data_IF_733755589669
#
_entry.id   IF_733755589669
#
_cell.length_a   1.000
_cell.length_b   1.000
_cell.length_c   1.000
_cell.angle_alpha   90.00
_cell.angle_beta   90.00
_cell.angle_gamma   90.00
#
_symmetry.space_group_name_H-M   'P 1'
#
loop_
_entity.id
_entity.type
_entity.pdbx_description
1 polymer ?
#
# COMPACT_ATOMS: atom_id res chain seq x y z
N UNK A 1 -45.46 -22.95 16.27
CA UNK A 1 -45.98 -21.65 15.48
C UNK A 1 -44.76 -20.31 15.96
N UNK A 2 -43.64 -20.34 15.16
CA UNK A 2 -42.75 -19.11 15.74
C UNK A 2 -42.85 -18.44 15.09
N UNK A 3 -43.09 -17.10 15.22
CA UNK A 3 -43.48 -15.89 14.74
C UNK A 3 -42.08 -15.20 14.00
N UNK A 4 -41.90 -15.57 12.64
CA UNK A 4 -40.81 -14.61 12.26
C UNK A 4 -41.11 -13.38 11.65
N UNK A 5 -41.17 -12.30 12.26
CA UNK A 5 -41.40 -10.74 11.81
C UNK A 5 -40.41 -10.84 9.84
N UNK A 6 -40.99 -10.74 9.41
CA UNK A 6 -40.50 -10.41 8.10
C UNK A 6 -40.64 -8.54 7.76
N UNK A 7 -39.80 -8.10 8.45
CA UNK A 7 -39.75 -6.82 7.74
C UNK A 7 -39.57 -6.78 6.19
N UNK A 8 -39.94 -6.81 6.01
CA UNK A 8 -40.30 -6.76 4.38
C UNK A 8 -40.31 -4.75 3.89
N UNK A 9 -39.59 -4.14 5.00
CA UNK A 9 -39.38 -2.46 4.59
C UNK A 9 -38.43 -2.17 3.44
N UNK A 10 -38.97 -1.80 2.06
CA UNK A 10 -38.20 -1.60 1.23
C UNK A 10 -37.19 0.05 1.62
N UNK A 11 -35.78 -0.85 2.02
CA UNK A 11 -34.73 0.11 2.18
C UNK A 11 -34.82 1.24 1.23
N UNK A 12 -34.73 2.64 1.94
CA UNK A 12 -34.46 3.92 0.80
C UNK A 12 -33.23 3.95 -0.04
N UNK A 13 -33.38 4.05 -1.14
CA UNK A 13 -32.05 3.75 -2.48
C UNK A 13 -31.19 2.41 -2.06
N UNK A 14 -32.15 1.14 -1.76
CA UNK A 14 -31.14 0.08 -1.34
C UNK A 14 -31.05 -0.71 -2.91
N UNK A 15 -31.36 -0.13 -4.33
CA UNK A 15 -30.73 -0.38 -5.16
C UNK A 15 -29.20 0.02 -5.74
N UNK A 16 -29.16 1.27 -5.83
CA UNK A 16 -27.57 1.82 -5.61
C UNK A 16 -26.70 1.87 -4.36
N UNK A 17 -27.36 1.73 -2.98
CA UNK A 17 -26.77 1.64 -2.12
C UNK A 17 -25.91 0.06 -1.74
N UNK A 18 -26.88 -0.68 -2.52
CA UNK A 18 -26.23 -2.40 -2.68
C UNK A 18 -25.33 -2.57 -3.81
N UNK A 19 -25.19 -1.74 -5.10
CA UNK A 19 -24.68 -1.91 -6.23
C UNK A 19 -22.94 -1.94 -5.99
N UNK A 20 -22.68 -3.19 -6.78
CA UNK A 20 -21.18 -3.52 -6.63
C UNK A 20 -20.80 -2.31 -6.97
N UNK A 21 -20.41 -1.05 -7.98
CA UNK A 21 -20.02 -0.19 -8.31
C UNK A 21 -20.04 1.00 -6.85
N UNK A 22 -20.89 1.04 -6.17
CA UNK A 22 -20.59 1.91 -5.32
C UNK A 22 -20.41 1.56 -3.83
N UNK A 23 -20.59 0.04 -3.44
CA UNK A 23 -19.70 -0.49 -2.69
C UNK A 23 -18.32 -0.49 -2.60
N UNK A 24 -17.59 -0.32 -4.19
CA UNK A 24 -15.99 -0.52 -4.56
C UNK A 24 -15.71 0.76 -4.44
N UNK A 25 -16.50 1.69 -4.92
CA UNK A 25 -16.00 3.48 -4.78
C UNK A 25 -16.20 3.72 -3.23
N UNK A 26 -16.78 3.32 -2.44
CA UNK A 26 -16.62 3.68 -1.00
C UNK A 26 -15.64 2.97 -0.63
N UNK A 27 -15.11 2.16 -0.58
CA UNK A 27 -13.92 0.96 -0.41
C UNK A 27 -12.59 2.14 -0.24
N UNK A 28 -13.06 2.41 -1.97
CA UNK A 28 -11.99 3.15 -2.48
C UNK A 28 -11.26 4.60 -1.78
N UNK A 29 -12.86 5.03 -1.77
CA UNK A 29 -12.47 6.42 -1.20
C UNK A 29 -11.93 6.02 0.72
N UNK A 30 -12.14 5.16 1.03
CA UNK A 30 -11.76 4.65 2.47
C UNK A 30 -9.93 4.56 2.66
N UNK A 31 -9.97 3.85 1.08
CA UNK A 31 -8.17 3.51 1.24
C UNK A 31 -7.78 5.05 0.61
N UNK A 32 -8.39 5.46 0.16
CA UNK A 32 -8.07 6.82 -0.04
C UNK A 32 -7.80 7.98 1.29
N UNK A 33 -8.61 8.29 2.01
CA UNK A 33 -8.96 8.61 3.39
C UNK A 33 -7.77 8.37 4.13
N UNK A 34 -7.45 6.70 4.26
CA UNK A 34 -6.57 6.23 5.07
C UNK A 34 -5.00 6.72 4.84
N UNK A 35 -4.40 6.61 3.60
CA UNK A 35 -3.77 7.45 2.84
C UNK A 35 -2.95 8.65 2.85
N UNK A 36 -4.23 8.99 2.75
CA UNK A 36 -4.56 10.89 3.02
C UNK A 36 -3.58 11.27 4.05
N UNK A 37 -4.59 10.61 5.07
CA UNK A 37 -4.59 10.92 6.64
C UNK A 37 -3.20 10.15 7.42
N UNK A 38 -2.72 9.27 6.75
CA UNK A 38 -0.99 8.71 6.50
C UNK A 38 -0.11 10.27 6.13
N UNK A 39 -0.32 10.65 5.39
CA UNK A 39 0.70 11.11 4.82
C UNK A 39 0.62 12.58 5.15
N UNK A 40 -0.81 13.12 5.57
CA UNK A 40 -1.02 14.48 5.60
C UNK A 40 0.03 15.15 7.02
N UNK A 41 -0.22 14.82 8.19
CA UNK A 41 0.75 15.07 8.92
C UNK A 41 2.43 15.32 9.14
N UNK A 42 2.73 14.59 7.77
CA UNK A 42 4.25 14.50 7.55
C UNK A 42 4.95 16.13 7.35
N UNK A 43 4.16 17.14 6.49
CA UNK A 43 4.59 18.40 6.40
C UNK A 43 4.32 19.57 7.23
N UNK A 44 3.48 19.04 8.23
CA UNK A 44 3.25 19.67 9.49
C UNK A 44 3.61 18.84 10.74
N UNK A 45 4.61 18.09 10.62
CA UNK A 45 4.88 17.32 12.10
C UNK A 45 5.69 18.32 12.60
N UNK A 46 6.62 18.54 12.38
CA UNK A 46 8.08 19.44 12.69
C UNK A 46 7.37 20.24 13.54
N UNK A 47 6.57 21.59 13.09
CA UNK A 47 5.98 22.22 13.78
C UNK A 47 5.15 21.88 15.03
N UNK A 48 4.10 20.65 14.44
CA UNK A 48 3.21 20.01 16.23
C UNK A 48 4.63 20.02 16.88
N UNK A 49 6.00 19.03 16.59
CA UNK A 49 6.94 18.40 17.79
C UNK A 49 7.42 19.74 17.97
N UNK A 50 8.16 20.89 17.74
CA UNK A 50 8.54 22.04 17.99
C UNK A 50 8.12 23.06 18.55
N UNK A 51 6.90 23.51 17.95
CA UNK A 51 5.89 24.86 18.55
C UNK A 51 4.64 23.61 19.28
N UNK A 52 4.03 23.14 19.39
CA UNK A 52 2.79 22.64 19.96
C UNK A 52 3.66 21.42 21.43
N UNK A 53 4.34 20.72 20.98
CA UNK A 53 5.04 19.64 22.46
C UNK A 53 6.15 20.60 22.85
N UNK A 54 6.90 21.65 22.77
CA UNK A 54 7.83 22.48 23.01
C UNK A 54 9.41 21.48 22.78
N UNK A 55 9.13 20.77 22.11
CA UNK A 55 10.45 19.62 21.71
C UNK A 55 11.85 20.16 21.16
N UNK A 56 12.88 20.43 21.69
CA UNK A 56 14.00 20.21 21.14
C UNK A 56 14.12 20.25 20.16
N UNK A 57 14.39 21.12 18.46
CA UNK A 57 14.71 20.72 17.46
C UNK A 57 15.59 19.43 17.22
N UNK A 58 16.96 19.48 18.09
CA UNK A 58 17.44 18.23 17.60
C UNK A 58 17.13 16.84 17.94
N UNK A 59 15.85 16.68 18.78
CA UNK A 59 14.87 15.57 18.85
C UNK A 59 13.82 15.28 17.43
N UNK A 60 13.85 16.47 16.59
CA UNK A 60 12.59 16.42 15.95
C UNK A 60 12.76 15.45 14.85
N UNK A 61 13.95 15.20 14.51
CA UNK A 61 14.27 14.00 13.42
C UNK A 61 14.12 12.89 14.25
N UNK A 62 14.59 12.84 15.47
CA UNK A 62 14.11 11.17 16.22
C UNK A 62 12.53 10.77 16.84
N UNK A 63 12.08 12.15 16.33
CA UNK A 63 10.52 11.56 16.84
C UNK A 63 9.59 11.58 15.64
N UNK A 64 10.79 11.98 14.69
CA UNK A 64 9.49 11.90 13.17
C UNK A 64 9.73 10.50 12.50
N UNK A 65 11.02 9.92 12.77
CA UNK A 65 11.33 8.67 12.31
C UNK A 65 10.48 7.46 13.39
N UNK A 66 10.72 7.83 14.86
CA UNK A 66 9.94 7.16 15.69
C UNK A 66 8.53 6.75 15.15
N UNK A 67 7.71 7.98 15.12
CA UNK A 67 6.15 8.42 14.79
C UNK A 67 6.06 7.38 13.44
N UNK A 68 6.51 7.90 12.33
CA UNK A 68 6.24 6.91 11.09
C UNK A 68 6.41 5.79 11.39
N UNK A 69 7.52 5.23 12.18
CA UNK A 69 7.84 3.51 11.95
C UNK A 69 7.11 3.02 13.05
N UNK A 70 6.66 3.65 14.20
CA UNK A 70 5.45 3.08 15.26
C UNK A 70 4.02 2.20 14.26
N UNK A 71 3.79 3.08 12.86
CA UNK A 71 2.37 3.02 12.85
C UNK A 71 2.87 1.60 11.78
N UNK A 72 4.11 1.47 11.32
CA UNK A 72 4.13 0.49 10.50
C UNK A 72 4.22 -1.15 11.11
N UNK A 73 4.81 -0.57 12.24
CA UNK A 73 5.26 -2.00 13.42
C UNK A 73 3.53 -2.24 13.62
N UNK A 74 3.21 -1.54 13.85
CA UNK A 74 1.28 -1.52 14.25
C UNK A 74 0.90 -2.57 13.64
N UNK A 75 0.91 -1.67 12.53
CA UNK A 75 0.01 -2.34 10.84
C UNK A 75 0.47 -3.92 10.91
N UNK A 76 2.05 -4.30 10.81
CA UNK A 76 2.85 -5.43 11.12
C UNK A 76 2.38 -6.57 11.86
N UNK A 77 1.81 -6.03 13.31
CA UNK A 77 1.48 -6.67 14.28
C UNK A 77 -0.20 -6.96 13.89
N UNK A 78 -0.79 -6.27 13.58
CA UNK A 78 -2.57 -6.60 13.66
C UNK A 78 -2.76 -6.54 12.38
N UNK A 79 -2.65 -7.08 11.90
CA UNK A 79 -2.36 -7.23 10.29
C UNK A 79 -2.95 -8.74 10.10
N UNK A 80 -2.27 -10.01 10.54
CA UNK A 80 -2.45 -11.61 11.00
C UNK A 80 -3.92 -11.85 11.50
N UNK A 81 -3.82 -11.14 12.58
CA UNK A 81 -5.13 -10.74 13.53
C UNK A 81 -6.17 -10.55 12.99
N UNK A 82 -6.29 -9.47 12.54
CA UNK A 82 -7.41 -8.91 11.57
C UNK A 82 -7.89 -9.60 10.67
N UNK A 83 -6.75 -10.24 9.73
CA UNK A 83 -7.31 -11.23 8.82
C UNK A 83 -7.58 -12.56 9.39
N UNK A 84 -7.55 -12.84 10.20
CA UNK A 84 -8.40 -14.51 10.89
C UNK A 84 -9.53 -14.08 11.63
N UNK A 85 -9.59 -12.74 11.96
CA UNK A 85 -10.91 -12.53 12.92
C UNK A 85 -11.82 -11.82 11.84
N UNK A 86 -11.32 -11.57 10.94
CA UNK A 86 -12.79 -11.11 9.53
C UNK A 86 -12.92 -12.45 8.81
N UNK A 87 -12.39 -12.98 8.48
CA UNK A 87 -13.01 -14.06 7.73
C UNK A 87 -13.83 -15.09 8.70
N UNK A 88 -14.22 -14.93 9.83
CA UNK A 88 -14.94 -15.60 10.92
C UNK A 88 -16.37 -14.65 10.76
N UNK A 89 -16.45 -13.81 10.32
CA UNK A 89 -17.45 -12.78 10.38
C UNK A 89 -18.44 -12.63 9.54
N UNK A 90 -19.91 -12.99 9.50
CA UNK A 90 -20.44 -12.98 8.63
C UNK A 90 -21.08 -11.73 7.89
N UNK A 91 -20.62 -10.56 8.85
CA UNK A 91 -20.41 -9.03 7.94
C UNK A 91 -19.47 -8.44 8.51
N UNK A 92 -19.05 -7.77 7.53
CA UNK A 92 -17.79 -7.20 7.55
C UNK A 92 -18.20 -5.36 7.81
N UNK A 93 -19.08 -4.80 7.69
CA UNK A 93 -19.71 -3.59 7.84
C UNK A 93 -19.49 -3.11 9.07
N UNK A 94 -19.88 -3.74 10.10
CA UNK A 94 -19.30 -3.33 11.46
C UNK A 94 -17.76 -3.27 11.82
N UNK A 95 -17.04 -3.93 11.71
CA UNK A 95 -15.40 -3.69 11.39
C UNK A 95 -15.49 -2.26 10.05
N UNK A 96 -15.82 -2.22 9.61
CA UNK A 96 -15.51 -1.37 8.46
C UNK A 96 -15.57 0.26 8.64
N UNK A 97 -17.14 0.17 10.28
CA UNK A 97 -17.48 1.33 10.52
C UNK A 97 -17.00 1.80 11.75
N UNK A 98 -16.81 0.47 12.52
CA UNK A 98 -15.71 0.58 14.30
C UNK A 98 -14.53 1.57 13.42
N UNK A 99 -13.82 0.80 12.45
CA UNK A 99 -12.17 1.41 12.33
C UNK A 99 -12.33 2.34 11.97
N UNK A 100 -13.21 3.20 11.19
CA UNK A 100 -13.70 4.65 10.92
C UNK A 100 -13.88 5.58 11.77
N UNK A 101 -14.54 4.99 13.03
CA UNK A 101 -14.88 5.53 14.71
C UNK A 101 -13.42 5.34 14.79
N UNK A 102 -12.70 4.33 14.92
CA UNK A 102 -11.69 4.63 15.70
C UNK A 102 -10.32 5.41 14.76
N UNK A 103 -10.09 5.45 13.65
CA UNK A 103 -9.38 6.52 13.21
C UNK A 103 -10.08 7.92 12.72
N UNK A 104 -11.30 8.25 13.10
CA UNK A 104 -11.86 9.47 14.12
C UNK A 104 -11.19 10.03 15.22
N UNK A 105 -11.10 9.29 16.38
CA UNK A 105 -10.89 9.10 17.53
C UNK A 105 -9.53 9.01 17.23
N UNK A 106 -8.34 8.53 16.74
CA UNK A 106 -7.30 8.65 16.72
C UNK A 106 -6.54 10.22 15.84
N UNK A 107 -7.35 10.55 14.79
CA UNK A 107 -7.12 11.81 14.25
C UNK A 107 -7.44 13.12 15.54
N UNK A 108 -8.59 12.87 16.16
CA UNK A 108 -8.87 13.69 17.22
C UNK A 108 -7.82 13.84 18.18
N UNK A 109 -7.27 12.66 18.76
CA UNK A 109 -5.99 12.51 19.68
C UNK A 109 -5.33 13.13 19.26
N UNK A 110 -4.30 13.08 18.00
CA UNK A 110 -3.27 13.69 16.91
C UNK A 110 -3.41 15.16 17.15
N UNK A 111 -4.65 16.09 16.93
CA UNK A 111 -4.70 16.98 16.59
C UNK A 111 -5.26 17.59 17.59
N UNK A 112 -5.24 17.59 18.85
CA UNK A 112 -5.35 17.99 20.17
C UNK A 112 -3.99 17.89 21.11
N UNK A 113 -3.35 16.32 20.70
CA UNK A 113 -1.75 16.36 21.13
C UNK A 113 -0.86 17.35 22.14
N UNK A 114 -0.55 17.31 23.29
CA UNK A 114 0.05 18.31 23.93
C UNK A 114 1.31 17.61 24.34
N UNK A 115 1.45 16.41 24.47
CA UNK A 115 2.60 15.56 24.34
C UNK A 115 2.72 14.79 23.71
N UNK A 116 4.11 14.11 23.80
CA UNK A 116 4.91 12.79 23.07
C UNK A 116 3.76 11.53 23.23
N UNK A 117 3.37 11.22 24.14
CA UNK A 117 2.83 10.31 24.85
C UNK A 117 1.03 10.55 24.12
N UNK A 118 0.72 11.27 24.06
CA UNK A 118 -0.77 11.42 23.33
C UNK A 118 -0.53 11.60 21.95
N UNK A 119 0.43 12.17 21.28
CA UNK A 119 0.86 12.03 19.56
C UNK A 119 0.58 10.69 19.09
N UNK A 120 1.70 9.63 20.29
CA UNK A 120 2.27 8.26 19.58
C UNK A 120 0.39 7.46 19.97
N UNK A 121 -0.21 7.56 21.34
CA UNK A 121 -1.51 6.95 21.70
C UNK A 121 -2.07 6.85 20.58
N UNK A 122 -2.43 8.68 19.56
CA UNK A 122 -3.22 8.79 18.85
C UNK A 122 -2.98 8.29 17.08
N UNK A 123 -1.45 7.96 17.19
CA UNK A 123 -1.09 7.89 15.90
C UNK A 123 -1.03 6.09 15.92
N UNK A 124 -1.02 4.88 17.05
CA UNK A 124 -1.04 3.82 17.31
C UNK A 124 -2.61 3.54 17.00
N UNK A 125 -3.67 4.01 17.76
CA UNK A 125 -5.33 4.16 17.34
C UNK A 125 -5.43 4.48 15.48
N UNK A 126 -4.72 5.01 15.06
CA UNK A 126 -5.17 5.46 13.66
C UNK A 126 -4.32 4.31 13.22
N UNK A 127 -3.32 3.62 13.65
CA UNK A 127 -2.75 2.70 12.41
C UNK A 127 -3.34 1.26 12.39
N UNK A 128 -3.64 0.85 13.89
CA UNK A 128 -4.61 -0.19 13.96
C UNK A 128 -5.66 0.17 13.22
N UNK A 129 -6.68 0.95 13.22
CA UNK A 129 -7.61 1.38 12.71
C UNK A 129 -7.23 1.21 11.16
N UNK A 130 -6.59 1.63 10.18
CA UNK A 130 -5.55 1.80 8.83
C UNK A 130 -5.93 -0.04 8.59
N UNK A 131 -4.90 -0.31 9.67
CA UNK A 131 -5.05 -2.30 9.11
C UNK A 131 -6.68 -3.25 8.94
N UNK A 132 -7.34 -2.37 9.42
CA UNK A 132 -8.85 -3.06 9.05
C UNK A 132 -9.52 -2.48 7.87
N UNK A 133 -9.10 -1.26 7.85
CA UNK A 133 -9.43 -0.68 6.44
C UNK A 133 -8.74 -1.18 5.10
N UNK A 134 -7.64 -1.71 5.29
CA UNK A 134 -6.73 -2.43 4.36
C UNK A 134 -7.24 -3.80 4.06
N UNK A 135 -7.30 -4.57 5.45
CA UNK A 135 -7.17 -5.89 5.07
C UNK A 135 -8.89 -5.90 4.61
N UNK A 136 -9.65 -5.48 5.69
CA UNK A 136 -11.34 -5.34 4.93
C UNK A 136 -11.87 -4.93 3.93
N UNK A 137 -11.44 -4.18 3.88
CA UNK A 137 -11.79 -3.36 2.21
C UNK A 137 -11.15 -4.21 1.07
N UNK A 138 -10.15 -4.37 1.30
CA UNK A 138 -9.73 -5.65 -0.09
C UNK A 138 -10.70 -6.58 -0.01
N UNK A 139 -10.64 -7.31 0.82
CA UNK A 139 -11.55 -8.91 1.14
C UNK A 139 -13.00 -8.20 1.16
N UNK A 140 -13.52 -7.35 0.91
CA UNK A 140 -14.92 -6.51 0.52
C UNK A 140 -15.08 -5.96 -1.06
N UNK A 141 -13.81 -5.67 -1.49
CA UNK A 141 -13.64 -5.31 -3.14
C UNK A 141 -13.44 -6.67 -3.49
N UNK A 142 -13.11 -7.79 -3.06
CA UNK A 142 -12.65 -9.20 -4.08
C UNK A 142 -14.28 -9.55 -3.98
N UNK A 143 -15.19 -9.75 -2.59
CA UNK A 143 -16.77 -10.40 -2.77
C UNK A 143 -17.49 -9.65 -3.91
N UNK A 144 -17.54 -8.47 -4.10
CA UNK A 144 -18.27 -7.68 -4.78
C UNK A 144 -17.88 -7.50 -6.18
N UNK A 145 -16.70 -8.22 -6.38
CA UNK A 145 -16.31 -7.45 -7.75
C UNK A 145 -15.67 -9.47 -8.70
N UNK A 146 -16.19 -9.15 -9.76
CA UNK A 146 -16.29 -10.58 -10.76
C UNK A 146 -14.42 -10.87 -10.58
N UNK A 147 -14.07 -12.24 -10.63
CA UNK A 147 -12.85 -12.63 -10.74
C UNK A 147 -11.81 -11.54 -12.10
N UNK A 148 -12.76 -11.82 -13.35
CA UNK A 148 -12.14 -11.11 -14.37
C UNK A 148 -11.76 -10.14 -14.55
N UNK A 149 -12.67 -9.23 -13.78
CA UNK A 149 -12.53 -7.67 -13.08
C UNK A 149 -11.35 -7.27 -11.82
N UNK A 150 -11.11 -8.13 -11.13
CA UNK A 150 -10.02 -7.72 -10.12
C UNK A 150 -9.13 -7.07 -10.05
N UNK A 151 -8.27 -7.24 -11.37
CA UNK A 151 -7.15 -6.65 -11.92
C UNK A 151 -7.22 -5.26 -12.57
N UNK A 152 -7.96 -5.07 -13.46
CA UNK A 152 -8.78 -3.88 -13.30
C UNK A 152 -9.16 -2.86 -12.21
N UNK A 153 -10.06 -3.32 -11.72
CA UNK A 153 -10.15 -2.52 -10.28
C UNK A 153 -9.03 -2.37 -9.46
N UNK A 154 -8.24 -3.41 -8.90
CA UNK A 154 -7.10 -3.24 -7.83
C UNK A 154 -6.33 -1.47 -8.86
N UNK A 155 -6.37 -2.32 -10.16
CA UNK A 155 -5.49 -0.83 -10.46
C UNK A 155 -5.94 0.50 -10.67
N UNK A 156 -7.79 0.96 -10.61
CA UNK A 156 -7.74 1.79 -10.51
C UNK A 156 -7.82 2.35 -9.09
N UNK A 157 -7.61 1.56 -7.58
CA UNK A 157 -7.81 1.64 -6.65
C UNK A 157 -6.47 2.37 -6.26
N UNK A 158 -5.52 1.56 -6.70
CA UNK A 158 -4.16 1.66 -6.39
C UNK A 158 -3.54 3.41 -7.21
N UNK A 159 -4.40 4.00 -8.31
CA UNK A 159 -4.48 5.41 -8.36
C UNK A 159 -4.92 5.66 -7.64
N UNK A 160 -6.08 5.82 -6.69
CA UNK A 160 -7.11 6.37 -6.03
C UNK A 160 -5.99 6.69 -4.92
N UNK A 161 -5.50 5.56 -4.21
CA UNK A 161 -4.40 5.31 -2.96
C UNK A 161 -3.04 6.37 -3.22
N UNK A 162 -2.68 5.91 -4.66
CA UNK A 162 -1.34 7.36 -4.96
C UNK A 162 -2.16 8.87 -4.83
N UNK A 163 -3.22 8.82 -5.04
CA UNK A 163 -3.54 10.44 -5.19
C UNK A 163 -3.89 10.61 -3.47
N UNK A 164 -4.02 9.64 -2.91
CA UNK A 164 -4.43 10.25 -1.36
C UNK A 164 -3.14 10.45 -0.87
N UNK A 165 -2.31 9.81 -0.98
CA UNK A 165 -0.68 9.76 -0.55
C UNK A 165 0.01 11.05 -1.16
N UNK A 166 -0.41 11.61 -2.36
CA UNK A 166 0.02 12.57 -2.89
C UNK A 166 -0.50 13.75 -2.49
N UNK A 167 -1.59 13.58 -1.99
CA UNK A 167 -3.16 14.70 -1.64
C UNK A 167 -2.33 15.28 -0.31
N UNK A 168 -2.66 14.03 0.24
CA UNK A 168 -2.47 14.56 1.99
C UNK A 168 -1.42 15.62 2.12
N UNK A 169 0.05 15.62 1.98
CA UNK A 169 1.07 16.34 2.12
C UNK A 169 0.94 17.89 1.29
N UNK A 170 0.25 17.74 0.32
CA UNK A 170 0.06 18.70 -0.83
C UNK A 170 -1.38 19.66 0.30
N UNK A 171 -2.60 18.96 0.69
CA UNK A 171 -2.81 19.56 0.78
C UNK A 171 -3.14 20.02 2.43
N UNK A 172 -2.28 19.43 3.05
CA UNK A 172 -1.39 20.00 4.92
C UNK A 172 -0.87 21.05 4.70
N UNK A 173 -0.09 21.28 3.81
CA UNK A 173 1.03 22.18 3.32
C UNK A 173 0.14 23.54 2.83
N UNK A 174 -0.55 23.54 1.71
CA UNK A 174 -1.43 24.42 1.46
C UNK A 174 -2.06 25.08 2.67
N UNK A 175 -3.33 24.43 3.03
CA UNK A 175 -4.01 24.91 4.33
C UNK A 175 -3.77 25.44 5.34
N UNK A 176 -2.62 24.96 6.05
CA UNK A 176 -1.46 24.69 7.27
C UNK A 176 -0.54 26.21 7.29
N UNK A 177 -0.14 26.68 5.69
CA UNK A 177 0.22 28.29 5.17
C UNK A 177 -0.75 29.14 5.07
N UNK A 178 -2.06 28.88 4.62
CA UNK A 178 -3.25 30.06 4.37
C UNK A 178 -3.78 30.13 5.68
N UNK A 179 -4.26 29.41 6.73
CA UNK A 179 -4.94 29.57 7.61
C UNK A 179 -4.49 28.81 9.25
N UNK A 180 -3.11 28.15 8.88
CA UNK A 180 -2.66 27.39 10.38
C UNK A 180 -3.10 26.28 10.52
N UNK A 181 -2.67 25.68 11.60
CA UNK A 181 -2.69 24.42 11.79
C UNK A 181 -4.56 23.72 11.80
N UNK A 182 -5.09 24.71 12.45
CA UNK A 182 -6.74 24.15 12.44
C UNK A 182 -7.20 24.02 11.37
N UNK A 183 -7.19 25.02 10.27
CA UNK A 183 -7.84 25.16 9.02
C UNK A 183 -6.72 23.69 8.23
N UNK A 184 -5.37 23.48 8.43
CA UNK A 184 -5.18 21.96 7.99
C UNK A 184 -6.13 21.09 8.29
N UNK A 185 -6.18 20.71 9.79
CA UNK A 185 -7.19 19.60 10.09
C UNK A 185 -8.31 19.76 9.95
N UNK A 186 -8.94 20.44 9.41
CA UNK A 186 -10.41 20.68 8.41
C UNK A 186 -10.10 19.82 7.64
N UNK A 187 -9.43 20.05 7.00
CA UNK A 187 -9.17 18.83 5.65
C UNK A 187 -9.25 17.28 5.66
N UNK A 188 -8.71 17.06 7.08
CA UNK A 188 -8.62 15.90 7.56
C UNK A 188 -9.94 15.26 7.99
N UNK A 189 -10.40 16.15 8.47
CA UNK A 189 -11.94 15.61 9.24
C UNK A 189 -12.74 15.73 8.23
N UNK A 190 -12.87 16.44 7.31
CA UNK A 190 -13.60 16.98 6.29
C UNK A 190 -13.93 15.30 5.31
N UNK A 191 -13.02 15.16 5.00
CA UNK A 191 -12.62 13.29 4.13
C UNK A 191 -13.31 12.47 5.39
N UNK A 192 -12.90 12.74 6.50
CA UNK A 192 -13.47 11.50 7.00
C UNK A 192 -14.15 11.15 7.46
N UNK A 193 -15.22 12.17 7.56
CA UNK A 193 -16.79 12.84 7.72
C UNK A 193 -17.35 12.11 6.48
N UNK A 194 -16.91 12.63 5.05
CA UNK A 194 -17.19 12.15 3.94
C UNK A 194 -17.36 10.40 3.41
N UNK A 195 -16.35 9.41 3.90
CA UNK A 195 -16.18 8.13 4.51
C UNK A 195 -16.68 7.43 5.34
N UNK A 196 -17.13 8.38 6.53
CA UNK A 196 -18.18 7.70 7.51
C UNK A 196 -19.56 7.75 6.89
N UNK A 197 -19.98 8.78 6.29
CA UNK A 197 -21.20 9.42 5.27
C UNK A 197 -21.34 7.81 4.36
N UNK A 198 -20.66 7.71 3.88
CA UNK A 198 -20.36 6.87 2.30
C UNK A 198 -20.35 5.03 3.29
N UNK A 199 -19.91 5.25 4.12
CA UNK A 199 -19.63 3.80 4.93
C UNK A 199 -21.30 3.41 5.62
N UNK A 200 -21.97 4.48 6.07
CA UNK A 200 -23.23 3.94 6.66
C UNK A 200 -24.26 4.09 5.36
N UNK A 201 -24.45 4.81 4.35
CA UNK A 201 -24.82 4.33 3.28
C UNK A 201 -24.64 3.34 2.78
N UNK A 202 -23.78 2.63 2.86
CA UNK A 202 -23.27 1.46 2.15
C UNK A 202 -24.31 0.30 2.69
N UNK A 203 -24.76 -0.52 1.84
CA UNK A 203 -25.51 -1.90 2.41
C UNK A 203 -24.80 -3.17 1.72
N UNK A 204 -24.14 -3.44 2.44
CA UNK A 204 -23.68 -5.09 2.61
C UNK A 204 -25.01 -6.34 2.02
N UNK A 205 -25.09 -7.07 0.86
CA UNK A 205 -25.65 -8.22 0.91
C UNK A 205 -24.98 -9.16 1.54
N UNK A 206 -26.17 -9.41 2.84
CA UNK A 206 -25.59 -10.40 3.59
C UNK A 206 -25.44 -11.67 2.58
N UNK A 207 -24.51 -12.44 2.67
CA UNK A 207 -23.86 -13.59 2.04
C UNK A 207 -25.17 -14.60 2.60
N UNK A 208 -25.92 -15.25 2.15
CA UNK A 208 -26.64 -16.16 2.69
C UNK A 208 -26.01 -17.38 2.51
N UNK A 209 -25.49 -18.03 3.49
CA UNK A 209 -24.70 -18.97 3.68
C UNK A 209 -25.37 -20.14 2.47
N UNK A 210 -24.46 -20.08 1.40
CA UNK A 210 -25.17 -21.05 0.38
C UNK A 210 -24.77 -22.66 1.36
N UNK A 211 -25.93 -22.57 1.72
CA UNK A 211 -26.08 -24.26 2.59
C UNK A 211 -25.81 -25.67 1.52
N UNK A 212 -24.67 -25.64 1.14
CA UNK A 212 -24.40 -26.58 0.45
C UNK A 212 -25.27 -27.85 0.63
N UNK A 213 -26.45 -27.94 -0.31
CA UNK A 213 -27.40 -28.90 0.07
C UNK A 213 -26.84 -29.88 -0.26
N UNK A 214 -26.97 -31.15 0.26
CA UNK A 214 -26.39 -32.21 -0.74
C UNK A 214 -27.26 -32.77 -2.14
N UNK A 215 -26.75 -32.89 -2.78
CA UNK A 215 -26.99 -32.73 -4.40
C UNK A 215 -28.27 -34.16 -3.98
N UNK A 216 -29.73 -33.41 -4.25
CA UNK A 216 -31.29 -34.46 -3.71
C UNK A 216 -30.82 -35.08 -5.54
N UNK A 217 -30.24 -36.52 -5.11
CA UNK A 217 -30.90 -37.76 -6.53
C UNK A 217 -32.16 -38.15 -6.02
N UNK A 218 -32.85 -36.84 -6.92
CA UNK A 218 -34.13 -38.10 -7.03
C UNK A 218 -34.42 -38.09 -8.58
N UNK A 219 -33.75 -39.29 -8.90
CA UNK A 219 -33.69 -40.11 -10.21
C UNK A 219 -33.48 -41.38 -9.82
N UNK A 220 -34.57 -41.86 -9.97
CA UNK A 220 -34.32 -43.69 -9.79
C UNK A 220 -33.56 -44.23 -11.07
N UNK A 221 -32.31 -44.24 -11.30
CA UNK A 221 -31.85 -44.77 -12.21
C UNK A 221 -31.25 -46.22 -11.77
N UNK A 222 -31.53 -47.38 -12.80
CA UNK A 222 -31.59 -48.89 -12.71
C UNK A 222 -30.41 -49.18 -12.39
N UNK A 223 -29.87 -50.19 -11.69
CA UNK A 223 -28.44 -50.41 -11.20
C UNK A 223 -27.35 -50.95 -12.36
N UNK A 224 -28.08 -51.47 -13.55
CA UNK A 224 -27.62 -52.33 -14.18
C UNK A 224 -26.78 -51.69 -15.75
N UNK A 225 -26.88 -50.36 -15.46
CA UNK A 225 -26.24 -49.91 -16.78
C UNK A 225 -25.46 -48.54 -16.17
N UNK A 226 -24.78 -48.66 -14.92
CA UNK A 226 -23.59 -47.47 -14.68
C UNK A 226 -22.08 -48.00 -15.59
N UNK A 227 -22.12 -46.99 -16.36
CA UNK A 227 -20.40 -47.13 -17.41
C UNK A 227 -20.18 -47.12 -15.52
N UNK A 228 -18.43 -48.50 -15.72
CA UNK A 228 -17.64 -48.42 -14.65
C UNK A 228 -16.56 -47.11 -15.22
N UNK A 229 -17.09 -46.33 -14.78
CA UNK A 229 -15.54 -44.92 -14.20
C UNK A 229 -14.58 -45.50 -13.84
N UNK A 230 -13.44 -46.01 -14.48
CA UNK A 230 -12.40 -46.23 -14.07
C UNK A 230 -11.62 -45.56 -13.25
N UNK A 231 -11.67 -45.90 -11.88
CA UNK A 231 -10.55 -45.84 -10.63
C UNK A 231 -9.61 -44.72 -10.99
N UNK A 232 -10.04 -43.63 -11.07
CA UNK A 232 -8.86 -42.38 -11.07
C UNK A 232 -8.48 -42.25 -10.02
N UNK A 233 -6.76 -43.18 -10.35
CA UNK A 233 -5.74 -42.65 -8.97
C UNK A 233 -6.15 -41.42 -8.74
N UNK A 234 -6.49 -41.54 -7.59
CA UNK A 234 -6.17 -40.74 -6.25
C UNK A 234 -4.67 -40.47 -6.37
N UNK A 235 -3.95 -39.44 -7.31
CA UNK A 235 -2.82 -38.86 -7.03
C UNK A 235 -2.78 -37.77 -6.00
N UNK A 236 -2.08 -38.70 -4.88
CA UNK A 236 -2.25 -37.41 -3.88
C UNK A 236 -0.97 -36.62 -4.57
N UNK A 237 -1.88 -35.45 -4.68
CA UNK A 237 -0.86 -34.17 -5.16
C UNK A 237 -0.89 -33.58 -3.51
N UNK A 238 0.16 -33.28 -3.59
CA UNK A 238 1.07 -32.82 -2.45
C UNK A 238 -0.12 -31.18 -1.72
N UNK A 239 -1.03 -30.98 -1.25
CA UNK A 239 -1.46 -29.93 -1.25
C UNK A 239 -0.64 -29.46 -0.23
N UNK A 240 -0.20 -28.18 -1.01
CA UNK A 240 0.73 -27.12 -0.39
C UNK A 240 -0.19 -26.19 0.67
N UNK A 241 -0.24 -26.93 1.88
CA UNK A 241 -1.17 -26.02 3.10
C UNK A 241 -0.38 -25.65 3.83
N UNK A 242 -0.43 -24.49 4.76
CA UNK A 242 0.07 -23.86 5.58
C UNK A 242 1.78 -23.65 5.36
N UNK A 243 2.95 -24.12 5.71
CA UNK A 243 4.35 -23.52 5.74
C UNK A 243 4.88 -23.54 4.53
N UNK A 244 4.59 -24.77 4.28
CA UNK A 244 5.46 -25.35 2.62
C UNK A 244 5.06 -24.47 1.94
N UNK A 245 3.89 -23.96 1.39
CA UNK A 245 3.41 -22.65 0.73
C UNK A 245 4.76 -21.54 0.81
N UNK A 246 4.67 -21.01 1.74
CA UNK A 246 5.91 -19.89 1.64
C UNK A 246 7.19 -20.12 1.02
N UNK A 247 7.60 -21.44 1.74
CA UNK A 247 8.93 -21.61 1.63
C UNK A 247 9.48 -21.66 -0.05
N UNK A 248 8.21 -23.03 -0.74
CA UNK A 248 8.15 -22.86 -2.12
C UNK A 248 8.26 -22.01 -3.02
N UNK A 249 6.92 -21.15 -2.75
CA UNK A 249 6.69 -19.67 -3.18
C UNK A 249 8.54 -18.76 -3.17
N UNK A 250 9.13 -19.23 -1.92
CA UNK A 250 10.26 -17.80 -1.68
C UNK A 250 11.45 -18.94 -2.21
N UNK A 251 11.40 -19.63 -2.72
CA UNK A 251 12.96 -20.09 -3.49
C UNK A 251 12.58 -19.78 -5.34
N UNK A 252 11.78 -19.27 -5.54
CA UNK A 252 11.62 -19.21 -6.66
C UNK A 252 12.25 -17.55 -6.77
N UNK A 253 13.16 -17.42 -7.69
CA UNK A 253 14.08 -16.82 -7.82
C UNK A 253 13.80 -15.63 -8.17
N UNK A 254 12.84 -15.53 -8.99
CA UNK A 254 11.86 -14.09 -9.78
C UNK A 254 10.86 -13.57 -8.81
N UNK A 255 10.68 -14.31 -7.80
CA UNK A 255 9.49 -13.94 -6.78
C UNK A 255 9.95 -13.38 -5.63
N UNK A 256 11.22 -13.93 -5.48
CA UNK A 256 12.08 -13.54 -4.09
C UNK A 256 12.54 -12.01 -4.93
N UNK A 257 13.14 -12.16 -6.72
CA UNK A 257 13.41 -10.24 -6.75
C UNK A 257 11.92 -9.56 -6.86
N UNK A 258 11.39 -9.84 -7.30
CA UNK A 258 10.03 -8.81 -6.94
C UNK A 258 10.03 -8.68 -5.59
N UNK A 259 9.89 -9.27 -4.62
CA UNK A 259 9.53 -9.03 -3.45
C UNK A 259 10.99 -7.87 -2.84
N UNK A 260 12.01 -8.57 -2.89
CA UNK A 260 13.23 -7.55 -2.69
C UNK A 260 13.47 -6.23 -3.37
N UNK A 261 12.83 -5.96 -4.47
CA UNK A 261 12.40 -5.32 -5.23
C UNK A 261 11.16 -4.30 -4.72
N UNK A 262 10.73 -4.67 -4.62
CA UNK A 262 9.25 -3.59 -3.36
C UNK A 262 9.74 -2.98 -2.08
N UNK A 263 10.22 -4.13 -1.28
CA UNK A 263 10.81 -3.80 -0.23
C UNK A 263 12.12 -2.82 -0.55
N UNK A 264 12.75 -2.45 -1.49
CA UNK A 264 13.57 -1.50 -1.63
C UNK A 264 13.32 -0.51 -2.18
N UNK A 265 11.90 -0.47 -2.84
CA UNK A 265 11.27 0.74 -3.05
C UNK A 265 10.54 1.45 -2.09
N UNK A 266 9.60 0.53 -1.28
CA UNK A 266 9.42 0.65 0.12
C UNK A 266 10.31 1.48 0.84
N UNK A 267 11.34 1.20 1.32
CA UNK A 267 12.61 1.29 2.56
C UNK A 267 12.52 2.95 1.19
N UNK A 268 12.56 3.28 0.28
CA UNK A 268 13.30 4.59 -0.92
C UNK A 268 12.42 5.43 -0.40
N UNK A 269 10.87 5.16 -1.06
CA UNK A 269 9.53 6.09 -0.59
C UNK A 269 9.42 6.73 0.92
N UNK A 270 9.18 5.96 1.34
CA UNK A 270 9.52 6.29 2.73
C UNK A 270 10.36 6.70 4.02
N UNK A 271 12.13 6.55 3.04
CA UNK A 271 12.73 7.72 4.01
C UNK A 271 12.52 8.68 3.20
N UNK A 272 11.57 9.53 2.55
CA UNK A 272 11.60 10.62 1.89
C UNK A 272 10.40 11.33 3.14
N UNK A 273 9.68 10.29 3.57
CA UNK A 273 8.35 10.75 4.93
C UNK A 273 9.12 11.33 5.67
N UNK A 274 10.65 10.99 6.57
CA UNK A 274 11.10 11.37 7.51
C UNK A 274 11.81 12.53 7.51
N UNK A 275 12.84 12.53 6.26
CA UNK A 275 13.88 13.36 5.90
C UNK A 275 13.79 14.54 5.14
N UNK A 276 12.57 14.19 4.07
CA UNK A 276 12.43 15.56 3.53
C UNK A 276 11.66 17.06 3.86
N UNK A 277 10.89 16.43 4.98
CA UNK A 277 10.12 17.72 5.92
C UNK A 277 11.54 18.49 6.06
N UNK A 278 12.50 18.44 6.83
CA UNK A 278 13.14 18.62 7.60
C UNK A 278 14.12 19.20 6.81
N UNK A 279 14.93 18.41 5.80
CA UNK A 279 16.20 18.76 4.82
C UNK A 279 15.74 20.33 3.99
N UNK A 280 14.30 20.18 3.84
CA UNK A 280 14.27 21.40 3.02
C UNK A 280 14.01 22.72 4.24
N UNK A 281 13.31 22.20 5.50
CA UNK A 281 13.49 23.39 6.47
C UNK A 281 15.24 23.61 6.46
N UNK A 282 15.78 23.10 7.03
CA UNK A 282 16.87 23.39 7.64
C UNK A 282 18.11 23.78 6.09
N UNK A 283 17.68 23.73 5.41
CA UNK A 283 19.08 24.25 4.41
C UNK A 283 18.30 25.14 2.97
N UNK A 284 16.97 24.92 3.21
CA UNK A 284 16.20 26.04 2.19
C UNK A 284 15.63 26.82 3.02
N UNK A 285 15.06 26.95 4.33
CA UNK A 285 14.38 27.41 5.34
C UNK A 285 12.97 27.59 4.09
N UNK A 286 12.58 26.41 4.16
CA UNK A 286 10.89 26.34 3.40
C UNK A 286 10.15 25.98 4.48
N UNK A 287 8.79 26.55 4.40
CA UNK A 287 7.63 26.28 5.09
C UNK A 287 6.92 25.06 4.77
N UNK A 288 5.79 24.60 5.49
CA UNK A 288 4.98 23.31 5.23
C UNK A 288 4.41 23.45 3.90
N UNK A 289 4.25 24.54 2.77
CA UNK A 289 3.56 24.49 1.71
C UNK A 289 4.41 24.03 1.13
N UNK A 290 6.40 25.01 0.44
CA UNK A 290 7.25 23.94 -0.16
C UNK A 290 7.54 22.76 0.08
N UNK A 291 7.32 22.09 1.56
CA UNK A 291 7.51 20.53 2.06
C UNK A 291 6.73 20.06 1.18
N UNK A 292 5.17 20.31 1.74
CA UNK A 292 4.04 19.55 0.51
C UNK A 292 4.33 19.46 -0.91
N UNK A 293 4.60 20.39 -1.59
CA UNK A 293 4.64 20.31 -2.91
C UNK A 293 5.59 19.82 -3.56
N UNK A 294 6.79 19.47 -2.71
CA UNK A 294 7.94 18.51 -2.84
C UNK A 294 7.21 17.09 -3.03
N UNK A 295 6.36 16.87 -2.01
CA UNK A 295 5.45 15.38 -1.72
C UNK A 295 4.97 15.17 -3.15
N UNK A 296 4.03 16.75 -3.72
CA UNK A 296 3.83 16.18 -4.77
C UNK A 296 4.62 15.84 -6.16
N UNK A 297 5.49 16.42 -5.86
CA UNK A 297 6.60 16.26 -7.23
C UNK A 297 7.22 14.87 -6.76
N UNK A 298 7.33 14.26 -5.55
CA UNK A 298 7.99 12.91 -5.49
C UNK A 298 6.73 12.29 -6.02
N UNK A 299 5.25 12.23 -6.40
CA UNK A 299 4.56 11.21 -6.14
C UNK A 299 3.40 11.62 -7.46
N UNK A 300 3.20 12.55 -7.75
CA UNK A 300 2.27 13.14 -8.83
C UNK A 300 2.36 13.16 -10.00
N UNK A 301 3.96 13.09 -10.33
CA UNK A 301 4.14 12.56 -11.72
C UNK A 301 4.45 10.78 -11.85
N UNK A 302 4.53 9.94 -10.95
CA UNK A 302 3.77 8.77 -10.56
C UNK A 302 3.09 8.25 -11.26
N UNK A 303 1.88 9.22 -10.72
CA UNK A 303 0.18 8.94 -11.09
C UNK A 303 0.13 9.02 -12.51
N UNK A 304 0.66 10.30 -13.17
CA UNK A 304 0.40 10.28 -14.64
C UNK A 304 1.20 9.39 -15.66
N UNK A 305 1.65 8.68 -15.15
CA UNK A 305 3.25 8.13 -16.00
C UNK A 305 2.74 6.79 -15.49
N UNK A 306 1.78 6.60 -14.56
CA UNK A 306 1.94 4.95 -14.61
C UNK A 306 0.91 3.87 -15.29
N UNK A 307 -0.04 4.54 -16.40
CA UNK A 307 -0.68 3.67 -17.18
C UNK A 307 0.43 3.18 -18.30
N UNK A 308 1.31 4.12 -18.63
CA UNK A 308 2.55 4.30 -19.29
C UNK A 308 3.35 3.22 -19.15
N UNK A 309 4.20 3.28 -17.80
CA UNK A 309 4.91 2.09 -17.55
C UNK A 309 4.27 1.24 -17.30
N UNK A 310 2.80 0.50 -16.85
CA UNK A 310 1.88 -0.85 -16.89
C UNK A 310 1.99 -1.15 -18.13
N UNK A 311 1.83 -0.28 -19.45
CA UNK A 311 1.45 -0.97 -20.75
C UNK A 311 3.01 -1.32 -21.06
N UNK A 312 4.28 -0.36 -20.54
CA UNK A 312 5.37 -1.19 -20.79
C UNK A 312 6.14 -2.71 -20.13
N UNK A 313 5.52 -2.27 -19.53
CA UNK A 313 5.69 -3.59 -18.35
C UNK A 313 4.87 -4.87 -19.15
N UNK A 314 3.59 -4.69 -19.55
CA UNK A 314 3.30 -5.38 -20.45
C UNK A 314 3.71 -6.13 -21.93
N UNK A 315 4.49 -5.36 -21.94
CA UNK A 315 5.36 -5.27 -23.70
C UNK A 315 6.78 -5.67 -23.53
N UNK A 316 7.35 -6.07 -22.42
CA UNK A 316 9.00 -6.02 -21.90
C UNK A 316 9.07 -6.82 -21.21
N UNK A 317 8.05 -7.27 -20.29
CA UNK A 317 8.30 -7.49 -19.08
C UNK A 317 8.79 -6.98 -17.80
N UNK A 318 8.52 -7.52 -17.01
CA UNK A 318 9.13 -6.77 -15.63
C UNK A 318 10.35 -6.25 -15.12
N UNK A 319 11.60 -7.45 -15.88
CA UNK A 319 12.88 -6.79 -15.68
C UNK A 319 13.59 -5.60 -16.26
N UNK A 320 13.19 -5.39 -17.48
CA UNK A 320 13.35 -4.03 -18.13
C UNK A 320 13.30 -2.55 -17.01
N UNK A 321 12.47 -2.72 -17.37
CA UNK A 321 11.74 -1.55 -16.59
C UNK A 321 11.97 -1.34 -15.33
N UNK A 322 11.98 -2.53 -14.23
CA UNK A 322 12.41 -2.70 -12.55
C UNK A 322 13.86 -2.73 -13.00
N UNK A 323 14.49 -2.89 -13.49
CA UNK A 323 16.14 -2.71 -13.61
C UNK A 323 16.52 -1.45 -13.62
N UNK A 324 15.95 -0.54 -15.27
CA UNK A 324 16.35 1.31 -15.40
C UNK A 324 15.72 1.67 -14.40
N UNK A 325 14.54 1.56 -13.97
CA UNK A 325 13.93 2.42 -12.89
C UNK A 325 14.69 2.62 -11.84
N UNK A 326 15.50 1.57 -10.73
CA UNK A 326 16.54 1.64 -10.09
C UNK A 326 17.58 1.75 -10.29
N UNK A 327 18.53 1.40 -11.50
CA UNK A 327 19.73 2.29 -11.82
C UNK A 327 19.83 3.82 -12.56
N UNK A 328 18.70 4.05 -12.73
CA UNK A 328 17.82 5.24 -13.00
C UNK A 328 18.31 6.30 -11.50
N UNK A 329 17.55 5.02 -10.49
CA UNK A 329 17.27 6.23 -9.20
C UNK A 329 18.65 6.40 -8.48
N UNK A 330 19.34 5.18 -8.47
CA UNK A 330 20.88 5.42 -7.85
C UNK A 330 21.67 6.85 -8.16
N UNK A 331 22.08 7.22 -9.05
CA UNK A 331 22.61 8.36 -9.43
C UNK A 331 21.47 9.40 -8.94
N UNK A 332 20.60 9.40 -9.26
CA UNK A 332 19.60 10.68 -8.56
C UNK A 332 19.51 10.78 -6.94
N UNK A 333 19.69 9.97 -6.52
CA UNK A 333 19.74 9.66 -5.11
C UNK A 333 20.96 10.19 -3.93
N UNK A 334 22.15 9.39 -5.20
CA UNK A 334 23.32 10.52 -4.82
C UNK A 334 23.50 11.64 -5.29
N UNK A 335 22.88 12.25 -6.17
CA UNK A 335 22.72 13.86 -6.55
C UNK A 335 21.81 14.56 -5.29
N UNK A 336 20.59 13.88 -4.82
CA UNK A 336 19.77 14.71 -4.16
C UNK A 336 20.63 15.08 -2.83
N UNK A 337 21.35 14.52 -2.16
CA UNK A 337 22.44 14.30 -1.55
C UNK A 337 23.25 15.73 -1.62
N UNK A 338 23.33 15.83 -2.04
CA UNK A 338 24.75 17.39 -2.69
C UNK A 338 24.23 18.25 -2.34
N UNK A 339 23.19 18.87 -2.32
CA UNK A 339 22.61 20.08 -1.74
C UNK A 339 22.08 20.60 0.04
N UNK A 340 23.03 21.41 1.10
CA UNK A 340 23.19 21.75 1.57
C UNK A 340 24.68 20.71 2.17
N UNK A 341 25.07 20.17 1.57
CA UNK A 341 26.61 19.47 1.97
C UNK A 341 27.71 20.60 1.76
N UNK A 342 28.89 21.14 2.66
CA UNK A 342 30.05 21.80 2.21
C UNK A 342 30.90 21.35 1.35
N UNK A 343 30.74 20.26 1.12
CA UNK A 343 31.64 19.05 -0.08
C UNK A 343 31.33 19.76 -1.00
N UNK A 344 30.24 20.27 -1.38
CA UNK A 344 29.69 21.11 -2.87
C UNK A 344 29.53 22.33 -2.91
N UNK A 345 30.35 23.25 -2.42
CA UNK A 345 30.24 24.21 -3.25
C UNK A 345 29.84 24.41 -4.00
N UNK A 346 29.80 24.65 -5.13
CA UNK A 346 29.12 24.99 -6.65
C UNK A 346 27.49 24.71 -5.99
N UNK A 347 27.44 23.72 -5.54
CA UNK A 347 26.04 23.09 -5.92
C UNK A 347 25.10 24.63 -4.80
N UNK A 348 25.48 25.06 -3.90
CA UNK A 348 24.94 25.85 -2.84
C UNK A 348 25.20 26.85 -3.45
N UNK A 349 25.41 27.86 -4.35
CA UNK A 349 25.71 28.88 -4.83
C UNK A 349 24.20 29.32 -4.90
N UNK A 350 23.94 30.22 -4.63
CA UNK A 350 22.61 30.77 -5.13
C UNK A 350 21.11 29.74 -4.80
N UNK A 351 20.17 30.20 -5.70
CA UNK A 351 19.01 29.03 -5.85
C UNK A 351 19.40 27.84 -6.53
N UNK A 352 20.86 27.72 -7.10
CA UNK A 352 20.92 26.32 -7.73
C UNK A 352 20.68 25.15 -7.01
N UNK A 353 20.84 24.69 -5.48
CA UNK A 353 20.78 24.05 -4.34
C UNK A 353 19.32 23.51 -4.50
N UNK A 354 18.35 24.68 -4.54
CA UNK A 354 16.87 24.26 -4.50
C UNK A 354 16.32 23.85 -6.10
N UNK A 355 16.56 24.26 -7.30
CA UNK A 355 16.95 24.21 -8.22
C UNK A 355 17.51 22.17 -8.41
N UNK A 356 18.13 22.00 -8.16
CA UNK A 356 18.25 20.82 -7.84
C UNK A 356 17.67 19.63 -7.31
N UNK A 357 17.55 19.82 -6.10
CA UNK A 357 16.42 19.33 -5.07
C UNK A 357 15.16 18.97 -5.61
N UNK A 358 14.93 19.98 -6.11
CA UNK A 358 13.25 19.89 -6.81
C UNK A 358 13.45 19.01 -7.90
N UNK A 359 14.63 19.36 -9.12
CA UNK A 359 14.69 18.80 -10.15
C UNK A 359 14.94 17.12 -9.71
N UNK A 360 15.67 16.66 -8.91
CA UNK A 360 16.20 15.46 -8.59
C UNK A 360 14.63 14.55 -7.88
N UNK A 361 14.01 15.13 -7.07
CA UNK A 361 12.81 14.55 -6.45
C UNK A 361 11.73 14.82 -7.50
N UNK A 362 11.56 15.55 -8.48
CA UNK A 362 10.49 15.12 -9.45
C UNK A 362 10.48 14.02 -10.14
N UNK A 363 11.95 13.88 -10.69
CA UNK A 363 12.96 12.63 -11.24
C UNK A 363 12.95 10.97 -10.12
N UNK A 364 12.82 11.52 -9.28
CA UNK A 364 12.37 10.39 -8.36
C UNK A 364 11.15 9.57 -8.37
N UNK A 365 10.38 11.10 -8.48
CA UNK A 365 8.88 10.54 -8.49
C UNK A 365 8.31 10.03 -9.89
N UNK A 366 9.18 10.66 -11.21
CA UNK A 366 8.94 9.62 -12.35
C UNK A 366 9.31 8.63 -13.35
N UNK A 367 10.68 8.05 -12.21
CA UNK A 367 11.46 6.68 -12.45
C UNK A 367 10.39 6.09 -11.40
N UNK A 368 10.15 6.16 -10.40
CA UNK A 368 9.13 4.83 -9.63
C UNK A 368 8.05 4.36 -10.05
N UNK A 369 7.46 5.33 -11.31
CA UNK A 369 6.79 3.95 -11.67
C UNK A 369 7.19 2.98 -12.35
N UNK A 370 8.61 2.99 -12.78
CA UNK A 370 8.94 2.16 -13.35
C UNK A 370 9.14 0.31 -12.53
N UNK A 371 9.40 0.58 -11.40
CA UNK A 371 9.28 -0.44 -10.50
C UNK A 371 7.91 -0.50 -9.56
N UNK A 372 6.62 0.22 -9.48
CA UNK A 372 5.88 0.12 -8.93
C UNK A 372 4.91 -1.59 -10.15
N UNK A 373 4.38 -1.97 -9.06
CA UNK A 373 3.48 -3.03 -9.35
C UNK A 373 4.77 -4.58 -9.64
N UNK A 374 5.82 -4.20 -9.84
CA UNK A 374 6.38 -5.27 -10.22
C UNK A 374 6.32 -6.53 -9.44
N UNK A 375 6.30 -6.87 -7.88
CA UNK A 375 6.16 -7.80 -7.24
C UNK A 375 4.84 -8.49 -7.18
N UNK A 376 3.60 -7.89 -7.53
CA UNK A 376 2.44 -8.47 -7.79
C UNK A 376 2.36 -9.00 -8.81
N UNK A 377 2.93 -8.45 -9.90
CA UNK A 377 3.32 -9.28 -11.89
C UNK A 377 4.24 -10.68 -11.21
N UNK A 378 5.49 -10.73 -10.63
CA UNK A 378 5.95 -11.54 -10.67
C UNK A 378 4.96 -12.41 -9.42
N UNK A 379 4.72 -12.30 -8.58
CA UNK A 379 3.67 -13.08 -7.52
C UNK A 379 2.23 -13.89 -8.23
N UNK A 380 1.88 -13.01 -9.24
CA UNK A 380 1.06 -14.15 -9.96
C UNK A 380 1.51 -14.83 -11.58
N UNK A 381 2.83 -14.42 -11.82
CA UNK A 381 3.71 -15.54 -12.72
C UNK A 381 4.03 -16.79 -12.04
N UNK A 382 4.22 -16.41 -10.91
CA UNK A 382 5.27 -17.67 -10.21
C UNK A 382 4.02 -18.44 -9.61
N UNK A 383 2.64 -18.08 -9.17
CA UNK A 383 1.66 -19.45 -9.22
C UNK A 383 1.28 -19.71 -10.50
N UNK A 384 0.94 -19.28 -10.97
CA UNK A 384 0.48 -19.69 -12.40
C UNK A 384 1.76 -20.91 -13.30
N UNK A 385 3.20 -20.43 -13.10
CA UNK A 385 3.81 -21.61 -13.31
C UNK A 385 4.27 -22.53 -12.57
N UNK A 386 4.01 -21.85 -11.19
CA UNK A 386 3.67 -23.67 -10.18
C UNK A 386 2.19 -24.42 -10.32
N UNK A 387 1.34 -23.62 -10.64
CA UNK A 387 0.40 -24.52 -11.22
C UNK A 387 0.14 -25.14 -12.55
N UNK A 388 0.89 -24.60 -13.34
CA UNK A 388 0.79 -25.05 -14.27
C UNK A 388 2.05 -26.44 -14.38
N UNK A 389 3.05 -26.23 -13.71
CA UNK A 389 3.99 -27.78 -13.27
C UNK A 389 3.05 -28.36 -12.39
N UNK A 390 1.88 -28.57 -11.61
CA UNK A 390 1.67 -28.98 -10.97
C UNK A 390 0.32 -28.79 -10.58
N UNK A 391 -0.93 -28.86 -11.45
CA UNK A 391 -1.84 -29.30 -11.40
C UNK A 391 -2.65 -29.28 -10.32
N UNK A 392 -3.63 -28.44 -9.00
CA UNK A 392 -4.24 -28.64 -7.97
C UNK A 392 -3.41 -28.33 -6.88
N UNK A 393 -1.87 -28.12 -7.06
CA UNK A 393 -1.00 -27.45 -5.64
C UNK A 393 -1.24 -27.20 -4.91
N UNK A 394 -2.33 -25.96 -4.99
CA UNK A 394 -2.61 -24.96 -4.21
C UNK A 394 -4.06 -25.49 -3.69
N UNK A 395 -4.59 -26.03 -4.30
CA UNK A 395 -6.16 -26.28 -3.54
C UNK A 395 -7.43 -25.63 -4.65
N UNK A 396 -8.36 -25.70 -3.95
CA UNK A 396 -9.78 -25.00 -4.92
C UNK A 396 -9.68 -23.11 -4.40
N UNK A 397 -8.73 -22.80 -3.77
CA UNK A 397 -8.52 -21.63 -3.32
C UNK A 397 -7.22 -20.75 -4.29
N UNK A 398 -7.03 -21.57 -4.59
CA UNK A 398 -5.44 -21.40 -5.30
C UNK A 398 -4.46 -20.38 -4.50
N UNK A 399 -3.31 -19.98 -4.92
CA UNK A 399 -1.72 -19.34 -4.37
C UNK A 399 -1.79 -17.68 -4.29
N UNK A 400 -3.09 -17.25 -5.24
CA UNK A 400 -2.48 -15.30 -5.70
C UNK A 400 -2.96 -14.94 -4.19
N UNK A 401 -3.60 -14.81 -3.50
CA UNK A 401 -3.85 -13.97 -2.33
C UNK A 401 -2.73 -14.08 -1.27
N UNK A 402 -2.13 -15.41 -1.07
CA UNK A 402 -0.86 -15.72 -0.31
C UNK A 402 0.41 -15.09 -0.85
N UNK A 403 0.36 -15.18 -2.03
CA UNK A 403 1.62 -14.66 -2.50
C UNK A 403 1.66 -13.26 -2.98
N UNK A 404 0.42 -12.48 -2.83
CA UNK A 404 0.22 -11.07 -2.92
C UNK A 404 0.25 -10.30 -1.15
N UNK A 405 0.17 -11.34 -0.63
CA UNK A 405 0.11 -10.38 0.96
C UNK A 405 1.81 -10.98 1.17
N UNK A 406 2.29 -11.73 0.92
CA UNK A 406 3.49 -11.85 1.36
C UNK A 406 4.81 -10.61 0.42
N UNK A 407 4.10 -9.76 -0.75
CA UNK A 407 4.06 -8.29 -1.25
C UNK A 407 4.08 -7.65 -0.63
N UNK A 408 2.94 -7.78 0.08
CA UNK A 408 2.10 -6.10 0.78
C UNK A 408 2.90 -6.49 2.10
N UNK A 409 3.16 -7.70 2.91
CA UNK A 409 4.31 -7.80 3.94
C UNK A 409 5.77 -7.43 3.39
N UNK A 410 6.36 -7.14 2.94
CA UNK A 410 7.55 -6.94 1.83
C UNK A 410 7.80 -5.47 1.97
N UNK A 411 6.47 -4.70 1.62
CA UNK A 411 5.69 -2.93 1.35
C UNK A 411 6.15 -2.54 3.41
N UNK A 412 5.22 -3.81 3.89
CA UNK A 412 5.43 -3.05 4.93
C UNK A 412 6.49 -3.11 6.24
N UNK A 413 7.24 -3.90 5.72
CA UNK A 413 8.93 -3.57 6.43
C UNK A 413 10.33 -2.96 5.74
N UNK A 414 9.57 -2.22 4.36
CA UNK A 414 10.36 -1.57 3.90
C UNK A 414 9.44 0.21 4.34
N UNK A 415 8.50 -0.21 4.83
CA UNK A 415 7.43 0.93 5.37
C UNK A 415 8.06 1.46 6.66
N UNK A 416 8.52 0.47 7.47
CA UNK A 416 9.00 0.32 8.74
C UNK A 416 10.67 0.76 8.38
N UNK A 417 11.33 0.26 7.50
CA UNK A 417 13.02 0.28 8.22
C UNK A 417 13.42 1.54 7.05
N UNK A 418 12.48 1.73 6.32
CA UNK A 418 12.86 2.94 5.16
C UNK A 418 13.24 4.10 6.38
N UNK A 419 12.23 4.55 7.25
CA UNK A 419 12.22 5.60 8.09
C UNK A 419 13.44 5.87 9.21
N UNK A 420 13.14 4.47 10.06
CA UNK A 420 14.59 3.88 10.68
C UNK A 420 15.90 4.10 10.47
N UNK A 421 16.03 3.79 9.55
CA UNK A 421 17.63 3.66 8.72
C UNK A 421 17.57 5.24 8.14
N UNK A 422 16.55 5.90 7.46
CA UNK A 422 16.86 6.98 6.70
C UNK A 422 17.21 8.28 8.21
N UNK A 423 16.31 8.16 8.98
CA UNK A 423 16.19 9.06 10.66
C UNK A 423 17.06 8.72 11.26
N UNK A 424 18.07 7.36 11.19
CA UNK A 424 19.37 7.38 12.39
C UNK A 424 20.09 8.04 11.06
N UNK A 425 20.60 8.03 10.23
CA UNK A 425 21.60 7.92 9.51
C UNK A 425 21.45 9.34 9.10
N UNK A 426 20.62 9.94 8.86
CA UNK A 426 20.61 11.81 8.58
C UNK A 426 20.24 12.53 10.11
N UNK A 427 20.37 11.92 11.12
CA UNK A 427 20.25 12.29 12.13
C UNK A 427 22.03 12.06 12.50
N UNK A 428 22.86 11.16 12.19
CA UNK A 428 24.07 10.83 13.34
C UNK A 428 25.24 11.32 12.14
N UNK A 429 25.05 10.32 10.67
CA UNK A 429 26.19 11.33 9.89
C UNK A 429 25.63 12.00 8.87
N UNK A 430 24.90 12.73 8.78
CA UNK A 430 24.05 13.30 7.87
C UNK A 430 23.48 13.05 6.48
N UNK A 431 22.68 14.21 5.60
CA UNK A 431 21.48 13.33 4.33
C UNK A 431 22.00 13.44 3.48
N UNK A 432 23.38 13.36 2.89
CA UNK A 432 24.64 13.17 1.91
C UNK A 432 24.76 11.61 2.63
N UNK A 433 25.28 11.63 3.39
CA UNK A 433 25.55 10.03 3.66
C UNK A 433 24.45 9.41 3.55
N UNK A 434 23.09 9.42 4.08
CA UNK A 434 21.73 8.84 4.01
C UNK A 434 21.08 8.39 3.05
N UNK A 435 21.56 9.52 1.43
CA UNK A 435 21.05 9.44 0.60
C UNK A 435 21.96 8.33 -0.45
N UNK A 436 23.07 8.28 -0.09
CA UNK A 436 24.26 7.83 -0.43
C UNK A 436 24.33 6.21 -0.61
N UNK A 437 23.35 6.05 1.03
CA UNK A 437 23.54 4.73 1.14
C UNK A 437 21.90 4.09 0.52
N UNK A 438 21.19 4.79 0.55
CA UNK A 438 20.00 4.32 -0.83
C UNK A 438 20.57 4.64 -1.77
N UNK A 439 21.04 5.44 -2.23
CA UNK A 439 21.66 5.25 -3.88
C UNK A 439 22.23 3.54 -4.38
N UNK A 440 23.22 3.34 -3.46
CA UNK A 440 23.93 1.81 -3.10
C UNK A 440 22.45 0.82 -3.12
N UNK A 441 21.53 0.95 -1.84
CA UNK A 441 19.91 -0.18 -1.81
C UNK A 441 19.57 -0.29 -3.80
N UNK A 442 19.54 1.12 -4.16
CA UNK A 442 18.69 1.35 -5.47
C UNK A 442 19.87 0.33 -6.40
N UNK A 443 21.09 0.56 -6.56
CA UNK A 443 22.05 -0.12 -7.40
C UNK A 443 21.56 -1.83 -7.19
N UNK A 444 21.92 -1.89 -5.73
CA UNK A 444 21.88 -3.63 -5.75
C UNK A 444 20.92 -3.96 -5.86
N UNK A 445 19.45 -3.48 -6.00
CA UNK A 445 18.24 -3.84 -6.52
C UNK A 445 18.02 -3.85 -7.70
N UNK A 446 18.92 -2.95 -8.51
CA UNK A 446 18.42 -3.21 -9.96
C UNK A 446 19.35 -3.89 -10.72
N UNK A 447 20.75 -4.65 -10.24
CA UNK A 447 21.40 -5.31 -10.58
C UNK A 447 20.62 -6.60 -10.17
N UNK A 448 19.87 -7.10 -8.55
CA UNK A 448 19.13 -8.11 -8.77
C UNK A 448 17.86 -8.22 -9.54
N UNK A 449 17.29 -7.59 -9.73
CA UNK A 449 16.12 -7.09 -10.75
C UNK A 449 16.94 -7.67 -12.13
N UNK A 450 17.58 -7.02 -12.52
CA UNK A 450 18.51 -7.60 -14.10
C UNK A 450 18.99 -8.99 -13.94
N UNK A 451 19.52 -9.56 -12.98
CA UNK A 451 19.79 -11.03 -12.85
C UNK A 451 18.39 -11.95 -12.75
N UNK A 452 17.81 -11.79 -11.83
CA UNK A 452 16.68 -12.58 -11.37
C UNK A 452 15.25 -12.31 -11.94
N UNK A 453 14.47 -11.01 -12.65
CA UNK A 453 13.75 -11.12 -13.26
C UNK A 453 13.92 -11.52 -14.49
N UNK A 454 12.53 -11.67 -14.96
CA UNK A 454 11.85 -11.98 -16.42
C UNK A 454 12.09 -11.00 -17.06
N UNK A 455 12.62 -11.03 -18.87
CA UNK A 455 12.32 -10.68 -19.90
C UNK A 455 10.91 -11.22 -20.61
N UNK A 456 10.62 -11.98 -20.51
CA UNK A 456 9.17 -12.77 -21.24
C UNK A 456 7.82 -12.34 -20.73
N UNK A 457 7.58 -11.80 -21.55
CA UNK A 457 6.08 -11.71 -21.91
C UNK A 457 5.10 -12.50 -21.29
N UNK A 458 4.02 -12.62 -20.29
CA UNK A 458 3.00 -13.33 -20.48
C UNK A 458 2.56 -14.24 -21.29
N UNK A 459 2.09 -13.73 -22.36
CA UNK A 459 1.28 -13.78 -23.04
C UNK A 459 1.66 -14.62 -24.46
N UNK A 460 3.09 -14.69 -24.58
CA UNK A 460 3.50 -15.92 -25.52
C UNK A 460 3.63 -17.18 -24.86
N UNK A 461 3.51 -17.41 -23.68
CA UNK A 461 3.10 -18.74 -23.12
C UNK A 461 1.99 -19.54 -23.27
N UNK A 462 1.10 -18.59 -23.18
CA UNK A 462 -0.60 -19.05 -23.39
C UNK A 462 -0.81 -19.39 -24.78
N UNK A 463 -0.12 -18.58 -25.86
CA UNK A 463 -0.24 -18.95 -27.07
C UNK A 463 0.78 -20.40 -27.38
N UNK A 464 1.85 -20.74 -26.93
CA UNK A 464 2.55 -21.83 -26.78
C UNK A 464 2.24 -22.81 -26.34
N UNK A 465 0.98 -22.92 -25.39
CA UNK A 465 0.22 -24.00 -24.27
C UNK A 465 -0.90 -24.70 -25.04
N UNK A 466 -1.37 -23.76 -26.11
CA UNK A 466 -2.36 -24.21 -27.39
C UNK A 466 -2.21 -24.65 -28.12
#
# INVERSE_FOLDING_TARGET
>A
MTYTPNIGGKVWGQKWRSSPLFIVGAMAIALFTDTFLYTFLVPILPYVLENRLGLDVALTQRMSFALLSESAVASLVTSPFIGHYADGLSSKRALLVGSLVAALIGSIILAMATSTFTLFAGRLVQAIASSFIWVVGYATIADNVRPEHLGKTYGVISLIVAAGTSGGPMVAGILFELGGYWVAWSSAFAILIVDIVLRFLMLEKSKEKKVTQPPHNSASVDPENAPLLGNTNNVNVPNLAGWRFYVVVLQHRRFLAGVVSFFSFAVLISSFDTTLPLHVRDVFDWGSFPAGMMFFALQGPGIILSPFCGWLKDRVGTRWPTTAGFLLLAPIMWVIGMPGDDRFPWVNEGDRAKVIYTICVTLVGSVSCLMNGAATIEATVTIDELEAETPGIFGPNGGYSRALSMASMSWTLGAFIGPVLSGYLAEHVGYYEMSTVIAVVCAVSGVNAFWNLDSRVHFDRVRESQ
#
